data_IF_277265610747
#
_entry.id   IF_277265610747
#
_cell.length_a   1.000
_cell.length_b   1.000
_cell.length_c   1.000
_cell.angle_alpha   90.00
_cell.angle_beta   90.00
_cell.angle_gamma   90.00
#
_symmetry.space_group_name_H-M   'P 1'
#
loop_
_entity.id
_entity.type
_entity.pdbx_description
1 polymer ?
#
# COMPACT_ATOMS: atom_id res chain seq x y z
N UNK A 1 14.33 -0.47 9.95
CA UNK A 1 14.44 -1.05 8.72
C UNK A 1 15.97 -1.96 8.88
N UNK A 2 16.55 -3.09 9.09
CA UNK A 2 17.96 -3.26 9.31
C UNK A 2 18.41 -3.24 7.83
N UNK A 3 20.00 -3.66 7.76
CA UNK A 3 20.92 -3.72 6.62
C UNK A 3 20.15 -4.80 5.70
N UNK A 4 19.73 -5.61 6.05
CA UNK A 4 19.05 -7.12 5.25
C UNK A 4 17.91 -6.77 4.49
N UNK A 5 17.26 -6.15 5.16
CA UNK A 5 15.89 -5.50 4.43
C UNK A 5 15.84 -4.20 3.77
N UNK A 6 16.90 -3.47 3.79
CA UNK A 6 17.56 -2.35 3.07
C UNK A 6 17.92 -3.11 2.22
N UNK A 7 19.25 -4.02 1.88
CA UNK A 7 19.75 -4.67 0.79
C UNK A 7 18.35 -5.50 0.17
N UNK A 8 17.40 -5.94 1.06
CA UNK A 8 16.23 -6.60 0.07
C UNK A 8 15.55 -5.41 -0.18
N UNK A 9 14.94 -4.56 0.43
CA UNK A 9 14.37 -3.11 -0.72
C UNK A 9 14.94 -2.68 -1.69
N UNK A 10 16.29 -2.21 -1.40
CA UNK A 10 16.74 -1.67 -2.85
C UNK A 10 17.12 -2.95 -3.92
N UNK A 11 17.03 -4.23 -3.96
CA UNK A 11 16.70 -5.18 -5.12
C UNK A 11 16.11 -4.78 -5.76
N UNK A 12 15.45 -4.84 -6.87
CA UNK A 12 15.32 -4.39 -8.06
C UNK A 12 14.36 -5.91 -8.38
N UNK A 13 15.36 -7.72 -7.85
CA UNK A 13 14.09 -8.71 -7.63
C UNK A 13 14.98 -9.31 -7.27
N UNK A 14 14.27 -9.34 -5.63
CA UNK A 14 14.12 -10.60 -4.90
C UNK A 14 12.66 -11.21 -4.95
N UNK A 15 12.82 -12.42 -5.75
CA UNK A 15 11.75 -13.02 -5.55
C UNK A 15 10.97 -14.02 -4.81
N UNK A 16 12.41 -14.37 -4.00
CA UNK A 16 12.32 -14.86 -2.70
C UNK A 16 11.25 -13.88 -1.93
N UNK A 17 10.44 -14.64 -1.42
CA UNK A 17 9.71 -14.06 0.19
C UNK A 17 9.48 -14.61 0.65
N UNK A 18 10.02 -14.36 2.36
CA UNK A 18 9.54 -15.24 3.46
C UNK A 18 8.07 -15.26 3.99
N UNK A 19 7.81 -16.64 4.19
CA UNK A 19 6.31 -17.10 3.70
C UNK A 19 5.62 -16.13 5.08
N UNK A 20 6.21 -15.26 5.93
CA UNK A 20 5.40 -13.98 6.70
C UNK A 20 5.46 -12.58 5.99
N UNK A 21 6.45 -12.46 4.93
CA UNK A 21 6.10 -11.30 4.47
C UNK A 21 5.10 -10.72 3.63
N UNK A 22 4.86 -9.63 4.22
CA UNK A 22 3.17 -9.23 3.55
C UNK A 22 3.52 -8.27 2.27
N UNK A 23 4.70 -7.50 2.09
CA UNK A 23 5.26 -7.15 0.90
C UNK A 23 6.66 -7.78 0.11
N UNK A 24 7.04 -7.91 -1.42
CA UNK A 24 7.62 -8.23 -1.75
C UNK A 24 8.89 -7.38 -1.81
N UNK A 25 9.62 -7.09 -0.45
CA UNK A 25 11.06 -6.67 -0.65
C UNK A 25 10.63 -5.08 -1.01
N UNK A 26 9.98 -4.39 -1.42
CA UNK A 26 9.97 -3.04 -1.96
C UNK A 26 9.65 -3.66 -3.45
N UNK A 27 9.03 -4.28 -3.86
CA UNK A 27 8.77 -4.56 -5.20
C UNK A 27 7.54 -3.44 -5.68
N UNK A 28 6.85 -2.73 -4.50
CA UNK A 28 5.92 -2.36 -5.03
C UNK A 28 6.69 -0.76 -6.00
N UNK A 29 7.92 -0.37 -5.79
CA UNK A 29 8.91 0.54 -6.05
C UNK A 29 9.13 0.46 -7.43
N UNK A 30 8.64 -0.42 -8.02
CA UNK A 30 9.17 -0.88 -9.76
C UNK A 30 8.07 0.42 -10.59
N UNK A 31 6.67 0.34 -9.71
CA UNK A 31 5.60 0.55 -10.77
C UNK A 31 5.49 2.18 -10.42
N UNK A 32 6.30 2.69 -9.52
CA UNK A 32 7.57 4.26 -9.33
C UNK A 32 8.44 4.28 -10.56
N UNK A 33 9.32 3.61 -10.56
CA UNK A 33 10.49 3.94 -12.11
C UNK A 33 9.43 3.93 -13.31
N UNK A 34 8.52 3.11 -13.41
CA UNK A 34 7.85 3.26 -14.94
C UNK A 34 7.25 4.69 -14.50
N UNK A 35 7.12 5.39 -13.72
CA UNK A 35 6.66 6.57 -13.82
C UNK A 35 7.28 7.61 -14.25
N UNK A 36 9.09 7.46 -14.14
CA UNK A 36 9.89 8.03 -14.31
C UNK A 36 9.91 8.16 -15.81
N UNK A 37 10.02 9.38 -16.83
CA UNK A 37 10.76 9.67 -18.24
C UNK A 37 11.69 8.74 -18.32
N UNK A 38 13.25 8.52 -17.72
CA UNK A 38 14.14 8.14 -17.06
C UNK A 38 14.44 6.94 -16.61
N UNK A 39 13.44 6.32 -16.20
CA UNK A 39 13.41 5.33 -15.37
C UNK A 39 14.39 5.51 -13.86
N UNK A 40 14.14 7.12 -13.56
CA UNK A 40 15.13 7.09 -12.42
C UNK A 40 14.54 7.28 -11.15
N UNK A 41 14.83 6.30 -10.20
CA UNK A 41 14.52 6.56 -8.74
C UNK A 41 15.51 7.16 -8.17
N UNK A 42 15.34 8.09 -6.80
CA UNK A 42 16.11 8.25 -5.73
C UNK A 42 15.32 8.06 -4.57
N UNK A 43 15.64 6.47 -3.69
CA UNK A 43 15.29 6.36 -2.16
C UNK A 43 16.35 6.59 -0.83
N UNK A 44 15.76 7.85 -0.12
CA UNK A 44 16.41 8.24 1.38
C UNK A 44 15.84 6.82 2.09
N UNK A 45 16.75 6.75 3.03
CA UNK A 45 15.93 5.97 4.14
C UNK A 45 16.77 6.25 5.72
N UNK A 46 16.20 6.18 6.65
CA UNK A 46 16.56 6.69 7.86
C UNK A 46 15.69 5.46 8.86
N UNK A 47 16.77 4.85 9.61
CA UNK A 47 16.41 3.99 10.97
C UNK A 47 16.88 3.69 12.02
N UNK A 48 16.71 3.30 13.09
CA UNK A 48 17.66 3.46 14.73
C UNK A 48 19.16 2.32 14.04
N UNK A 49 18.81 1.33 13.11
CA UNK A 49 20.04 0.50 12.60
C UNK A 49 20.95 1.55 11.50
N UNK A 50 20.25 2.49 10.21
CA UNK A 50 20.78 2.84 9.45
C UNK A 50 20.88 4.45 9.35
N UNK A 51 21.44 5.55 9.97
CA UNK A 51 21.02 6.70 10.43
C UNK A 51 20.73 7.66 9.29
N UNK A 52 21.68 7.20 8.07
CA UNK A 52 20.66 8.09 6.76
C UNK A 52 21.36 7.23 5.65
N UNK A 53 20.83 6.39 4.69
CA UNK A 53 21.32 6.87 3.00
C UNK A 53 20.36 6.94 2.03
N UNK A 54 21.13 7.49 1.46
CA UNK A 54 20.56 7.79 -0.49
C UNK A 54 21.28 6.96 -1.34
N UNK A 55 20.04 6.39 -2.28
CA UNK A 55 20.44 5.45 -3.30
C UNK A 55 19.84 6.19 -4.75
N UNK A 56 20.63 5.77 -5.85
CA UNK A 56 20.06 5.98 -7.03
C UNK A 56 19.97 4.72 -7.79
N UNK A 57 18.68 4.66 -7.96
CA UNK A 57 18.33 3.68 -9.19
C UNK A 57 17.47 4.02 -10.86
N UNK A 58 17.95 3.22 -11.55
CA UNK A 58 17.73 3.66 -12.94
C UNK A 58 18.07 2.31 -14.00
N UNK A 59 17.37 2.04 -14.58
CA UNK A 59 17.15 1.12 -15.21
C UNK A 59 17.19 -0.25 -15.07
N UNK A 60 17.31 -0.93 -13.62
CA UNK A 60 17.48 -1.75 -12.81
C UNK A 60 18.96 -1.87 -12.44
N UNK A 61 19.45 -0.70 -12.41
CA UNK A 61 20.80 -0.83 -11.53
C UNK A 61 20.68 -0.06 -10.39
N UNK A 62 21.45 0.22 -9.52
CA UNK A 62 21.79 0.80 -8.66
C UNK A 62 23.06 1.69 -8.25
N UNK A 63 23.11 2.67 -7.49
CA UNK A 63 24.51 3.47 -7.24
C UNK A 63 25.52 2.49 -6.50
N UNK A 64 26.75 2.35 -6.63
CA UNK A 64 27.48 1.45 -5.56
C UNK A 64 27.54 1.93 -4.41
N UNK A 65 27.80 1.00 -3.63
CA UNK A 65 28.18 1.16 -2.39
C UNK A 65 29.00 1.54 -1.46
N UNK A 66 30.00 2.29 -2.43
CA UNK A 66 31.24 2.69 -1.71
C UNK A 66 30.53 4.34 -1.30
N UNK A 67 29.88 4.86 -1.91
CA UNK A 67 29.09 6.48 -2.18
C UNK A 67 28.27 6.58 -1.22
N UNK A 68 27.99 7.40 -0.02
CA UNK A 68 26.82 7.83 0.52
C UNK A 68 26.79 8.94 -0.49
N UNK A 69 25.42 9.22 -0.87
CA UNK A 69 25.26 9.83 -1.51
C UNK A 69 24.08 10.70 -0.60
N UNK A 70 24.08 11.82 -0.56
CA UNK A 70 23.28 12.98 -0.45
C UNK A 70 22.07 13.24 -1.42
N UNK A 71 21.20 13.60 -1.06
CA UNK A 71 19.71 13.90 -1.98
C UNK A 71 19.85 15.32 -2.67
N UNK A 72 20.57 16.14 -2.03
CA UNK A 72 21.45 17.20 -2.18
C UNK A 72 21.98 17.16 -3.48
N UNK A 73 22.90 16.03 -3.70
CA UNK A 73 23.82 15.59 -5.24
C UNK A 73 22.80 15.56 -6.23
N UNK A 74 21.57 14.95 -6.32
CA UNK A 74 20.46 15.03 -7.26
C UNK A 74 19.60 16.60 -7.14
N UNK A 75 19.35 16.45 -5.67
CA UNK A 75 17.69 17.84 -5.62
C UNK A 75 18.43 18.72 -4.77
N UNK A 76 19.77 19.85 -5.24
CA UNK A 76 20.18 20.70 -4.66
C UNK A 76 19.75 21.51 -3.62
N UNK A 77 18.68 21.60 -4.15
CA UNK A 77 17.38 22.43 -2.41
C UNK A 77 16.94 21.29 -1.67
N UNK A 78 16.90 19.99 -2.21
CA UNK A 78 16.00 18.82 -1.29
C UNK A 78 16.75 19.21 0.07
N UNK A 79 15.82 19.15 1.04
CA UNK A 79 16.12 18.84 2.61
C UNK A 79 15.92 17.23 2.70
N UNK A 80 17.10 16.93 2.86
CA UNK A 80 17.62 14.99 3.36
C UNK A 80 16.36 14.81 4.58
N UNK A 81 16.08 13.47 4.09
CA UNK A 81 14.83 12.94 5.26
C UNK A 81 15.93 12.87 6.58
N UNK A 82 15.04 13.11 7.74
CA UNK A 82 15.59 13.83 9.13
C UNK A 82 14.51 12.85 9.95
N UNK A 83 13.83 12.06 9.66
CA UNK A 83 13.09 10.96 10.65
C UNK A 83 13.02 10.08 10.08
N UNK A 84 13.09 8.93 11.40
CA UNK A 84 12.74 7.21 10.55
C UNK A 84 12.43 7.25 9.69
N UNK A 85 12.09 6.78 8.57
CA UNK A 85 11.30 6.41 7.08
C UNK A 85 12.25 5.87 6.26
N UNK A 86 11.03 5.84 5.33
CA UNK A 86 12.02 5.90 3.29
C UNK A 86 11.22 6.64 2.61
N UNK A 87 11.82 7.35 1.77
CA UNK A 87 11.42 8.45 1.21
C UNK A 87 11.83 8.49 -0.10
N UNK A 88 10.92 8.35 -1.69
CA UNK A 88 10.97 7.86 -2.65
C UNK A 88 11.22 9.40 -3.44
N UNK A 89 12.10 9.40 -4.56
CA UNK A 89 11.81 10.34 -5.18
C UNK A 89 11.71 9.87 -7.32
N UNK A 90 10.54 10.53 -7.62
CA UNK A 90 10.43 9.91 -9.00
C UNK A 90 11.30 10.79 -9.99
N UNK A 91 12.57 10.73 -10.22
CA UNK A 91 13.15 11.94 -11.58
C UNK A 91 12.04 12.06 -12.72
N UNK A 92 12.46 13.34 -13.17
CA UNK A 92 11.26 13.75 -14.09
C UNK A 92 9.99 12.99 -14.37
N UNK A 93 9.17 12.96 -13.21
CA UNK A 93 8.06 12.07 -13.37
C UNK A 93 7.11 12.22 -14.62
N UNK A 94 6.90 11.57 -15.23
CA UNK A 94 5.80 11.10 -16.40
C UNK A 94 4.16 12.24 -15.95
N UNK A 95 4.07 13.08 -17.35
CA UNK A 95 2.72 13.76 -16.82
C UNK A 95 1.86 13.41 -16.99
N UNK A 96 1.53 11.88 -17.50
CA UNK A 96 0.06 10.89 -16.90
C UNK A 96 0.57 10.39 -15.66
N UNK A 97 1.08 10.06 -15.17
CA UNK A 97 1.51 9.76 -13.60
C UNK A 97 1.27 10.87 -12.55
N UNK A 98 1.50 11.88 -12.77
CA UNK A 98 0.93 13.17 -12.12
C UNK A 98 -0.43 13.12 -12.27
N UNK A 99 -1.23 13.34 -13.33
CA UNK A 99 -2.35 13.42 -13.81
C UNK A 99 -3.18 11.85 -12.83
N UNK A 100 -2.37 10.96 -12.78
CA UNK A 100 -3.14 9.65 -11.97
C UNK A 100 -3.01 9.91 -10.73
N UNK A 101 -2.17 10.07 -10.09
CA UNK A 101 -1.63 10.70 -8.45
C UNK A 101 -2.65 11.76 -7.92
N UNK A 102 -2.99 12.95 -8.98
CA UNK A 102 -3.83 13.93 -8.08
C UNK A 102 -5.19 13.09 -8.57
N UNK A 103 -5.37 12.45 -9.15
CA UNK A 103 -7.32 12.16 -9.84
C UNK A 103 -7.68 11.29 -8.08
N UNK A 104 -8.96 11.91 -8.44
CA UNK A 104 -10.04 11.41 -7.08
C UNK A 104 -10.21 9.52 -7.54
N UNK A 105 -9.69 9.02 -8.34
CA UNK A 105 -10.06 7.31 -8.68
C UNK A 105 -8.55 7.00 -8.08
N UNK A 106 -7.52 7.78 -7.86
CA UNK A 106 -6.15 6.60 -6.73
C UNK A 106 -6.80 7.11 -5.59
N UNK A 107 -7.01 8.40 -5.31
CA UNK A 107 -7.36 8.27 -3.68
C UNK A 107 -8.33 7.16 -3.13
N UNK A 108 -9.27 6.76 -3.90
CA UNK A 108 -10.24 5.98 -3.86
C UNK A 108 -9.87 4.44 -3.95
N UNK A 109 -8.69 4.33 -4.90
CA UNK A 109 -7.88 2.91 -4.67
C UNK A 109 -7.11 2.62 -3.48
N UNK A 110 -6.44 3.83 -2.78
CA UNK A 110 -5.49 4.57 -1.66
C UNK A 110 -6.73 3.96 -0.62
N UNK A 111 -8.13 4.13 -0.29
CA UNK A 111 -8.71 4.18 0.71
C UNK A 111 -8.84 2.98 0.51
N UNK A 112 -9.77 2.33 -0.53
CA UNK A 112 -10.13 0.83 -0.77
C UNK A 112 -9.04 -0.64 -0.32
N UNK A 113 -7.91 0.15 -0.57
CA UNK A 113 -6.88 -0.80 -0.64
C UNK A 113 -6.51 -1.40 0.73
N UNK A 114 -6.38 -0.11 1.86
CA UNK A 114 -5.78 0.23 2.77
C UNK A 114 -6.85 0.73 4.47
N UNK A 115 -8.48 0.28 3.85
CA UNK A 115 -8.87 0.97 4.80
C UNK A 115 -9.19 0.15 6.16
N UNK A 116 -8.55 -1.24 6.50
CA UNK A 116 -8.59 -1.76 7.80
C UNK A 116 -6.99 -1.40 8.37
N UNK A 117 -6.28 -0.73 7.91
CA UNK A 117 -5.00 0.07 8.58
C UNK A 117 -5.60 1.55 8.80
N UNK A 118 -6.42 2.17 8.12
CA UNK A 118 -7.00 3.41 7.75
C UNK A 118 -7.84 3.21 8.97
N UNK A 119 -8.34 2.55 9.42
CA UNK A 119 -9.18 2.84 10.72
C UNK A 119 -8.57 2.82 12.31
N UNK A 120 -9.66 2.58 13.29
CA UNK A 120 -9.07 2.95 14.56
C UNK A 120 -7.73 1.97 15.29
N UNK A 121 -7.89 0.47 14.47
CA UNK A 121 -6.83 -0.36 14.87
C UNK A 121 -5.23 0.28 14.73
N UNK A 122 -5.00 0.90 13.71
CA UNK A 122 -3.41 1.73 13.29
C UNK A 122 -3.25 3.02 13.26
N UNK A 123 -4.61 4.04 13.36
CA UNK A 123 -4.45 4.91 13.46
C UNK A 123 -3.41 5.60 12.44
N UNK A 124 -2.78 5.08 11.07
CA UNK A 124 -2.96 5.29 10.28
C UNK A 124 -3.21 6.69 9.45
N UNK A 125 -2.70 8.18 9.28
CA UNK A 125 -3.02 8.99 8.25
C UNK A 125 -2.51 8.60 6.85
N UNK A 126 -3.09 8.99 6.04
CA UNK A 126 -2.64 9.40 4.67
C UNK A 126 -2.44 10.36 3.92
N UNK A 127 -1.81 11.13 3.69
CA UNK A 127 -1.59 12.88 3.01
C UNK A 127 -1.26 12.36 1.82
N UNK A 128 -2.14 13.06 1.17
CA UNK A 128 -1.80 13.28 -0.75
C UNK A 128 -1.48 14.76 -0.88
N UNK A 129 -0.60 15.14 -1.21
CA UNK A 129 -0.02 16.71 -1.45
C UNK A 129 -0.70 17.66 -0.33
N UNK A 130 -0.46 17.13 0.90
CA UNK A 130 -0.18 17.90 2.00
C UNK A 130 -1.53 17.95 2.53
N UNK A 131 -2.86 17.44 1.71
CA UNK A 131 -3.55 17.60 2.54
C UNK A 131 -4.65 15.91 3.15
N UNK A 132 -4.53 16.23 4.29
CA UNK A 132 -4.70 14.35 4.99
C UNK A 132 -6.25 14.14 4.79
N UNK A 133 -6.12 12.73 4.02
CA UNK A 133 -7.44 11.96 3.07
C UNK A 133 -8.11 11.47 4.24
N UNK A 134 -9.31 11.70 4.54
CA UNK A 134 -10.67 11.31 5.79
C UNK A 134 -10.87 10.05 4.74
N UNK A 135 -11.03 8.65 5.21
CA UNK A 135 -11.66 7.61 5.08
C UNK A 135 -13.28 7.61 5.33
N UNK A 136 -14.08 7.36 4.36
CA UNK A 136 -15.31 7.35 4.45
C UNK A 136 -15.97 6.49 5.55
N UNK A 137 -16.59 7.01 6.62
CA UNK A 137 -16.97 6.55 8.04
C UNK A 137 -18.18 5.22 7.02
N UNK A 138 -17.80 3.87 7.63
CA UNK A 138 -18.99 3.41 7.70
C UNK A 138 -20.24 3.05 8.92
N UNK A 139 -21.38 3.35 8.48
CA UNK A 139 -22.45 3.02 9.55
C UNK A 139 -22.18 1.93 10.33
N UNK A 140 -23.23 2.18 11.72
CA UNK A 140 -23.28 0.90 12.34
C UNK A 140 -23.74 -0.36 11.63
N UNK A 141 -23.19 -1.51 12.27
CA UNK A 141 -22.72 -3.04 11.97
C UNK A 141 -24.24 -3.44 12.59
N UNK A 142 -24.96 -3.62 11.47
CA UNK A 142 -26.37 -4.30 11.89
C UNK A 142 -25.74 -6.12 12.34
N UNK A 143 -25.44 -6.26 11.31
CA UNK A 143 -25.33 -8.27 12.03
C UNK A 143 -23.66 -8.56 10.72
N UNK A 144 -23.15 -9.95 11.55
CA UNK A 144 -21.84 -10.15 11.15
C UNK A 144 -22.15 -11.93 11.35
N UNK A 145 -22.01 -11.83 10.49
CA UNK A 145 -22.02 -13.77 9.77
C UNK A 145 -20.30 -13.86 9.57
N UNK A 146 -19.92 -14.81 10.58
CA UNK A 146 -18.61 -15.29 10.07
C UNK A 146 -18.99 -16.49 10.08
N UNK A 147 -17.86 -16.92 8.26
CA UNK A 147 -18.34 -18.08 7.32
C UNK A 147 -17.37 -19.29 8.01
N UNK A 148 -16.31 -18.35 7.84
CA UNK A 148 -14.79 -19.14 8.25
C UNK A 148 -13.76 -18.42 9.15
N UNK A 149 -13.20 -19.17 10.38
CA UNK A 149 -12.65 -18.46 11.35
C UNK A 149 -10.70 -19.66 11.13
N UNK A 150 -9.75 -19.30 10.92
CA UNK A 150 -8.52 -19.84 10.62
C UNK A 150 -8.46 -21.26 10.54
N UNK A 151 -9.18 -21.32 9.26
CA UNK A 151 -9.43 -22.64 8.87
C UNK A 151 -8.54 -22.91 7.32
N UNK A 152 -7.73 -23.91 7.53
CA UNK A 152 -6.95 -24.02 6.43
C UNK A 152 -7.73 -24.95 5.07
N UNK A 153 -7.52 -24.16 4.28
CA UNK A 153 -9.07 -24.50 2.42
C UNK A 153 -8.02 -25.91 1.42
N UNK A 154 -8.09 -26.86 1.35
CA UNK A 154 -7.14 -27.10 0.01
C UNK A 154 -7.08 -26.47 -0.59
N UNK A 155 -5.38 -26.48 -1.54
CA UNK A 155 -5.58 -26.01 -2.70
C UNK A 155 -5.80 -24.08 -3.14
N UNK A 156 -5.98 -23.42 -1.65
CA UNK A 156 -6.24 -22.17 -0.92
C UNK A 156 -5.07 -21.73 -0.05
N UNK A 157 -4.91 -21.96 1.01
CA UNK A 157 -4.03 -21.89 1.78
C UNK A 157 -5.01 -21.63 3.48
N UNK A 158 -4.66 -20.82 4.49
CA UNK A 158 -5.37 -20.81 5.51
C UNK A 158 -5.75 -19.36 5.79
N UNK A 159 -6.99 -19.46 5.81
CA UNK A 159 -8.30 -18.38 5.28
C UNK A 159 -8.39 -18.31 7.10
N UNK A 160 -7.83 -16.78 7.59
CA UNK A 160 -7.74 -16.20 9.11
C UNK A 160 -9.05 -15.84 9.48
N UNK A 161 -9.93 -15.48 8.69
CA UNK A 161 -11.32 -15.24 8.69
C UNK A 161 -12.38 -14.85 8.02
N UNK A 162 -13.50 -15.34 7.57
CA UNK A 162 -13.98 -15.13 5.99
C UNK A 162 -15.58 -14.62 6.83
N UNK A 163 -15.76 -13.29 7.06
CA UNK A 163 -17.09 -12.99 7.46
C UNK A 163 -17.81 -11.85 6.36
N UNK A 164 -19.27 -11.66 6.60
CA UNK A 164 -20.08 -11.03 5.64
C UNK A 164 -20.53 -9.92 7.25
N UNK A 165 -20.96 -8.78 6.32
CA UNK A 165 -21.11 -7.76 7.19
C UNK A 165 -22.45 -6.46 6.47
N UNK A 166 -23.08 -6.66 7.09
CA UNK A 166 -24.95 -5.93 7.29
C UNK A 166 -24.87 -4.57 8.11
N UNK A 167 -25.52 -3.72 6.89
CA UNK A 167 -25.29 -2.48 7.85
C UNK A 167 -26.62 -1.96 8.50
N UNK A 168 -26.53 -1.13 9.06
CA UNK A 168 -27.62 -0.50 9.03
C UNK A 168 -28.43 0.44 7.94
N UNK A 169 -27.56 1.10 7.41
CA UNK A 169 -27.74 2.09 6.34
C UNK A 169 -26.75 1.84 5.02
N UNK A 170 -26.98 2.53 3.53
CA UNK A 170 -26.11 2.09 2.62
C UNK A 170 -24.53 2.45 3.28
N UNK A 171 -23.52 1.90 2.42
CA UNK A 171 -22.40 1.96 2.56
C UNK A 171 -21.78 2.61 1.57
N UNK A 172 -20.54 3.17 1.51
CA UNK A 172 -20.01 3.74 0.30
C UNK A 172 -19.97 2.49 -0.84
N UNK A 173 -19.57 2.75 -1.81
CA UNK A 173 -19.51 1.66 -2.87
C UNK A 173 -18.30 1.20 -3.09
N UNK A 174 -16.67 1.67 -2.86
CA UNK A 174 -15.66 1.72 -2.56
C UNK A 174 -15.67 0.01 -1.33
N UNK A 175 -16.53 0.15 -0.66
CA UNK A 175 -16.35 -0.95 0.93
C UNK A 175 -17.70 -1.61 0.24
N UNK A 176 -18.08 -1.81 -0.74
CA UNK A 176 -19.13 -3.04 -1.45
C UNK A 176 -18.58 -4.49 -1.75
N UNK A 177 -19.03 -5.59 -1.90
CA UNK A 177 -18.93 -6.94 -2.07
C UNK A 177 -17.99 -7.60 -1.42
N UNK A 178 -17.09 -8.76 -1.78
CA UNK A 178 -16.26 -9.27 -0.56
C UNK A 178 -14.87 -8.97 -1.51
N UNK A 179 -13.96 -8.52 0.06
CA UNK A 179 -12.65 -8.01 -0.32
C UNK A 179 -11.75 -9.27 -0.08
N UNK A 180 -10.99 -9.95 -0.86
CA UNK A 180 -9.80 -10.64 -0.52
C UNK A 180 -8.38 -9.98 -0.02
N UNK A 181 -8.20 -10.41 1.24
CA UNK A 181 -7.21 -9.51 2.11
C UNK A 181 -6.07 -10.57 2.14
N UNK A 182 -4.29 -9.99 2.31
CA UNK A 182 -3.38 -10.03 2.47
C UNK A 182 -2.80 -9.36 3.67
N UNK A 183 -2.61 -9.55 4.66
CA UNK A 183 -1.34 -8.63 5.71
C UNK A 183 -1.99 -7.11 5.43
N UNK A 184 -3.38 -7.20 6.20
CA UNK A 184 -4.38 -6.01 6.16
C UNK A 184 -4.30 -5.19 4.39
N UNK A 185 -3.68 -5.48 3.49
CA UNK A 185 -4.15 -4.95 2.24
C UNK A 185 -4.98 -5.53 1.57
N UNK A 186 -6.10 -5.07 0.39
CA UNK A 186 -6.84 -5.74 -0.63
C UNK A 186 -5.91 -6.41 -1.17
N UNK A 187 -6.16 -7.83 -2.07
CA UNK A 187 -5.51 -7.90 -3.39
C UNK A 187 -6.86 -7.81 -4.03
N UNK A 188 -7.85 -7.83 -3.94
CA UNK A 188 -8.68 -8.24 -5.34
C UNK A 188 -10.19 -8.09 -4.37
N UNK A 189 -11.19 -7.83 -5.14
CA UNK A 189 -12.58 -7.74 -4.91
C UNK A 189 -13.25 -8.58 -5.20
N UNK A 190 -14.13 -9.35 -4.90
CA UNK A 190 -14.85 -9.82 -5.83
C UNK A 190 -16.92 -9.35 -5.78
N UNK A 191 -16.91 -8.83 -7.02
CA UNK A 191 -18.17 -8.87 -6.59
C UNK A 191 -19.74 -9.66 -6.31
N UNK A 192 -20.23 -8.78 -5.62
CA UNK A 192 -21.43 -9.87 -4.60
C UNK A 192 -22.73 -9.23 -5.10
N UNK A 193 -23.42 -9.66 -5.57
CA UNK A 193 -24.93 -9.30 -5.43
C UNK A 193 -26.18 -9.80 -4.19
N UNK A 194 -26.25 -8.81 -3.35
CA UNK A 194 -27.37 -9.44 -2.55
C UNK A 194 -28.58 -9.56 -3.37
N UNK A 195 -29.36 -10.56 -3.48
CA UNK A 195 -30.74 -10.85 -3.93
C UNK A 195 -31.73 -10.17 -3.29
N UNK A 196 -31.45 -9.89 -1.91
CA UNK A 196 -32.40 -9.10 -0.89
C UNK A 196 -31.90 -7.46 -0.95
N UNK A 197 -33.32 -7.09 -1.28
CA UNK A 197 -33.42 -5.42 -1.42
C UNK A 197 -33.13 -4.51 -0.73
N UNK A 198 -33.54 -5.41 0.28
CA UNK A 198 -32.88 -4.54 2.19
C UNK A 198 -31.60 -4.21 2.54
N UNK A 199 -30.97 -5.40 1.89
CA UNK A 199 -29.41 -5.14 1.72
C UNK A 199 -28.44 -4.65 1.09
N UNK A 200 -29.17 -4.14 -0.74
CA UNK A 200 -28.81 -3.29 -1.47
C UNK A 200 -27.97 -2.51 -1.06
N UNK A 201 -26.77 -2.09 -1.42
CA UNK A 201 -25.95 -1.13 -1.12
C UNK A 201 -25.28 -0.99 0.68
N UNK A 202 -25.60 -2.22 1.24
CA UNK A 202 -25.81 -2.11 2.82
C UNK A 202 -24.90 -3.09 3.39
N UNK A 203 -24.04 -3.66 2.32
CA UNK A 203 -23.29 -5.14 2.42
C UNK A 203 -21.74 -4.97 2.34
N UNK A 204 -21.24 -5.62 2.84
CA UNK A 204 -19.65 -5.77 2.49
C UNK A 204 -19.32 -7.66 3.16
N UNK A 205 -18.17 -7.63 2.49
CA UNK A 205 -17.60 -8.77 3.25
C UNK A 205 -16.03 -8.80 3.38
N UNK A 206 -15.58 -9.81 3.67
CA UNK A 206 -13.92 -9.70 3.71
C UNK A 206 -13.38 -11.02 4.22
N UNK A 207 -12.19 -11.75 3.28
CA UNK A 207 -11.18 -13.01 3.12
C UNK A 207 -9.81 -12.49 3.76
#
# INVERSE_FOLDING_TARGET
MNEERWEAFLSLWKPEKADLDAGGQGQGKFVLMGASEENILVVESVSDEIPYRCKFLQNDRKSSDKYYHSIKDFVPDAQPLNHKGTKIWVYSAKKEFLNAINSQEFVEAILETWWQILGDRFAAKISLFDEEMTSPKLPPLKEQLVLLENKKLENFGRVKRLALQFYEEPIPEIFQGVRIQRANMMITQVPFEVYEKDYQNRFSGYI
#
